data_IF_278615216042
#
_entry.id   IF_278615216042
#
_cell.length_a   1.000
_cell.length_b   1.000
_cell.length_c   1.000
_cell.angle_alpha   90.00
_cell.angle_beta   90.00
_cell.angle_gamma   90.00
#
_symmetry.space_group_name_H-M   'P 1'
#
loop_
_entity.id
_entity.type
_entity.pdbx_description
1 polymer ?
#
# COMPACT_ATOMS: atom_id res chain seq x y z
N UNK A 1 7.97 10.48 36.23
CA UNK A 1 6.88 10.77 35.10
C UNK A 1 7.47 9.88 34.19
N UNK A 2 7.12 8.35 34.01
CA UNK A 2 7.41 7.79 32.67
C UNK A 2 7.15 7.81 31.38
N UNK A 3 8.09 8.26 30.88
CA UNK A 3 7.81 8.57 29.23
C UNK A 3 7.22 7.30 28.72
N UNK A 4 5.62 7.86 28.57
CA UNK A 4 5.04 6.77 27.53
C UNK A 4 5.17 6.45 26.38
N UNK A 5 6.14 5.76 26.47
CA UNK A 5 6.74 5.04 25.15
C UNK A 5 5.88 4.66 24.06
N UNK A 6 5.50 5.01 22.89
CA UNK A 6 4.67 4.60 21.82
C UNK A 6 5.13 3.49 21.10
N UNK A 7 4.79 3.11 20.22
CA UNK A 7 5.40 2.08 19.07
C UNK A 7 4.32 1.97 17.70
N UNK A 8 4.70 1.79 16.55
CA UNK A 8 4.30 2.21 15.72
C UNK A 8 4.65 1.11 14.85
N UNK A 9 3.96 -0.38 14.17
CA UNK A 9 3.77 -1.12 13.45
C UNK A 9 3.18 -1.48 12.35
N UNK A 10 4.19 -1.42 11.38
CA UNK A 10 3.42 -1.72 9.78
C UNK A 10 3.79 -3.25 9.66
N UNK A 11 2.97 -3.98 9.11
CA UNK A 11 2.80 -5.21 8.36
C UNK A 11 2.49 -5.57 7.25
N UNK A 12 3.28 -5.63 6.16
CA UNK A 12 3.44 -6.08 5.07
C UNK A 12 2.95 -7.66 4.51
N UNK A 13 1.73 -7.90 4.49
CA UNK A 13 1.54 -9.34 4.26
C UNK A 13 1.39 -8.83 2.44
N UNK A 14 2.53 -9.71 2.36
CA UNK A 14 2.90 -9.74 0.50
C UNK A 14 2.66 -11.33 0.32
N UNK A 15 2.32 -11.84 -1.08
CA UNK A 15 2.12 -13.08 -1.36
C UNK A 15 3.34 -14.13 -1.51
N UNK A 16 4.72 -13.21 -1.56
CA UNK A 16 5.83 -13.78 -1.42
C UNK A 16 6.82 -13.89 -0.21
N UNK A 17 6.38 -12.28 0.13
CA UNK A 17 7.11 -12.10 1.30
C UNK A 17 6.18 -11.73 2.35
N UNK A 18 6.44 -12.02 4.21
CA UNK A 18 5.74 -10.80 5.39
C UNK A 18 6.91 -10.32 5.76
N UNK A 19 6.58 -8.87 5.93
CA UNK A 19 7.51 -7.85 6.04
C UNK A 19 6.85 -7.06 7.41
N UNK A 20 7.56 -7.04 8.85
CA UNK A 20 7.20 -6.14 9.60
C UNK A 20 8.53 -5.23 9.69
N UNK A 21 7.33 -4.20 10.10
CA UNK A 21 8.65 -3.15 10.92
C UNK A 21 8.28 -1.95 12.37
N UNK A 22 9.01 -2.66 13.31
CA UNK A 22 8.63 -1.19 13.97
C UNK A 22 9.76 -0.25 14.33
N UNK A 23 8.92 0.66 14.85
CA UNK A 23 9.00 1.79 15.30
C UNK A 23 9.54 2.19 16.49
N UNK A 24 10.10 3.15 17.39
CA UNK A 24 9.96 4.17 18.49
C UNK A 24 9.18 5.29 18.31
N UNK A 25 8.66 5.36 18.86
CA UNK A 25 7.88 7.29 18.56
C UNK A 25 7.88 7.88 19.58
N UNK A 26 8.39 8.85 19.22
CA UNK A 26 9.35 10.11 19.88
C UNK A 26 8.14 10.89 20.14
N UNK A 27 7.80 10.53 21.57
CA UNK A 27 6.20 11.87 21.85
C UNK A 27 6.34 13.11 21.95
N UNK A 28 8.02 13.91 21.57
CA UNK A 28 7.92 15.11 21.88
C UNK A 28 8.00 15.81 20.38
N UNK A 29 8.68 15.03 19.15
CA UNK A 29 8.69 15.09 17.58
C UNK A 29 7.71 14.72 16.91
N UNK A 30 6.97 13.35 17.58
CA UNK A 30 6.25 12.43 16.63
C UNK A 30 7.37 11.82 15.26
N UNK A 31 8.16 11.82 15.36
CA UNK A 31 9.25 11.36 14.32
C UNK A 31 9.66 10.42 14.64
N UNK A 32 8.81 8.72 14.35
CA UNK A 32 9.33 7.46 14.03
C UNK A 32 10.68 6.74 13.78
N UNK A 33 11.19 6.42 14.97
CA UNK A 33 12.77 5.84 14.43
C UNK A 33 12.11 4.30 14.54
N UNK A 34 12.88 3.77 13.46
CA UNK A 34 12.68 2.37 13.37
C UNK A 34 13.97 1.35 14.27
N UNK A 35 13.49 0.59 14.94
CA UNK A 35 13.97 0.19 15.95
C UNK A 35 14.02 -1.86 15.92
N UNK A 36 12.96 -2.36 15.27
CA UNK A 36 13.42 -3.44 14.71
C UNK A 36 12.28 -4.06 13.36
N UNK A 37 12.73 -4.82 12.15
CA UNK A 37 12.62 -5.21 10.94
C UNK A 37 12.77 -6.87 11.17
N UNK A 38 11.74 -7.05 10.59
CA UNK A 38 11.52 -8.81 10.23
C UNK A 38 11.24 -9.52 8.65
N UNK A 39 11.42 -10.33 8.40
CA UNK A 39 10.91 -11.04 7.08
C UNK A 39 10.80 -12.09 7.00
N UNK A 40 9.61 -12.78 6.77
CA UNK A 40 9.58 -14.28 6.39
C UNK A 40 8.87 -14.55 5.06
N UNK A 41 9.42 -15.61 4.56
CA UNK A 41 8.70 -16.37 3.19
C UNK A 41 7.35 -16.41 3.76
N UNK A 42 6.53 -16.20 2.74
CA UNK A 42 5.39 -16.20 2.90
C UNK A 42 4.91 -17.54 1.33
N UNK A 43 3.66 -18.40 2.05
CA UNK A 43 2.91 -19.49 1.30
C UNK A 43 1.62 -19.35 1.85
N UNK A 44 0.54 -19.92 1.06
CA UNK A 44 -0.96 -19.24 1.36
C UNK A 44 -1.79 -18.32 0.62
N UNK A 45 -0.96 -17.49 -0.06
CA UNK A 45 -1.40 -16.70 -0.39
C UNK A 45 -1.31 -16.30 -2.44
N UNK A 46 -2.32 -16.45 -3.20
CA UNK A 46 -2.07 -16.57 -4.43
C UNK A 46 -2.91 -14.82 -4.73
N UNK A 47 -2.01 -14.41 -6.12
CA UNK A 47 -2.35 -13.17 -6.55
C UNK A 47 -2.94 -11.90 -5.50
N UNK A 48 -2.60 -11.82 -4.18
CA UNK A 48 -2.41 -10.76 -3.42
C UNK A 48 -3.37 -11.38 -2.44
N UNK A 49 -4.18 -12.51 -2.12
CA UNK A 49 -5.78 -12.65 -1.12
C UNK A 49 -4.93 -13.99 -0.99
N UNK A 50 -5.30 -14.34 0.51
CA UNK A 50 -5.21 -15.72 1.19
C UNK A 50 -6.10 -16.53 0.31
N UNK A 51 -5.37 -17.58 0.57
CA UNK A 51 -5.60 -18.85 0.22
C UNK A 51 -5.78 -20.22 1.18
N UNK A 52 -4.78 -19.94 2.02
CA UNK A 52 -4.92 -20.99 3.24
C UNK A 52 -4.32 -19.81 4.25
N UNK A 53 -5.16 -20.32 5.20
CA UNK A 53 -4.59 -19.10 6.94
C UNK A 53 -3.40 -19.44 7.34
N UNK A 54 -3.04 -21.19 7.18
CA UNK A 54 -1.55 -21.34 7.95
C UNK A 54 -0.09 -20.33 7.82
N UNK A 55 -0.20 -20.60 6.46
CA UNK A 55 0.76 -19.93 5.66
C UNK A 55 1.15 -18.45 6.08
N UNK A 56 0.47 -17.89 6.29
CA UNK A 56 0.30 -16.63 6.40
C UNK A 56 0.70 -15.97 7.30
N UNK A 57 -0.06 -16.86 8.31
CA UNK A 57 -0.06 -17.00 10.06
C UNK A 57 1.40 -17.47 10.24
N UNK A 58 1.90 -18.34 9.82
CA UNK A 58 3.57 -18.84 10.36
C UNK A 58 4.01 -17.66 9.84
N UNK A 59 4.09 -16.84 9.02
CA UNK A 59 5.20 -16.14 8.01
C UNK A 59 5.01 -14.46 8.62
N UNK A 60 3.66 -14.47 9.65
CA UNK A 60 3.53 -13.38 10.23
C UNK A 60 4.33 -13.51 11.79
N UNK A 61 4.29 -14.30 12.47
CA UNK A 61 4.71 -14.40 13.84
C UNK A 61 6.03 -14.25 13.28
N UNK A 62 6.48 -15.02 12.05
CA UNK A 62 7.95 -15.74 11.90
C UNK A 62 8.62 -14.34 11.96
N UNK A 63 8.17 -13.58 11.15
CA UNK A 63 8.63 -11.66 10.86
C UNK A 63 8.49 -11.16 11.88
N UNK A 64 7.40 -10.90 12.58
CA UNK A 64 7.34 -10.11 13.83
C UNK A 64 8.28 -10.98 15.09
N UNK A 65 8.36 -12.22 14.96
CA UNK A 65 9.65 -12.78 16.14
C UNK A 65 11.21 -11.86 15.89
N UNK A 66 11.28 -12.20 14.76
CA UNK A 66 12.66 -11.42 14.28
C UNK A 66 12.39 -9.36 14.37
N UNK A 67 11.33 -9.03 14.17
CA UNK A 67 11.22 -7.45 14.75
C UNK A 67 11.34 -7.50 16.11
N UNK A 68 10.61 -8.09 17.00
CA UNK A 68 10.60 -8.66 17.91
C UNK A 68 11.71 -8.10 18.91
N UNK A 69 12.81 -9.17 18.67
CA UNK A 69 14.55 -9.75 18.92
C UNK A 69 14.68 -8.66 18.87
N UNK A 70 14.56 -7.94 17.51
CA UNK A 70 15.29 -6.54 17.29
C UNK A 70 15.15 -5.09 18.13
N UNK A 71 14.27 -5.23 18.20
CA UNK A 71 13.27 -3.79 18.66
C UNK A 71 13.40 -4.22 20.21
N UNK A 72 13.35 -5.55 20.74
CA UNK A 72 13.03 -5.54 22.33
C UNK A 72 11.67 -5.18 22.84
N UNK A 73 10.62 -5.51 22.06
CA UNK A 73 9.55 -4.84 21.82
C UNK A 73 8.60 -5.97 21.28
N UNK A 74 7.25 -6.65 22.42
CA UNK A 74 6.47 -7.32 22.05
C UNK A 74 5.37 -6.56 21.12
N UNK A 75 4.98 -7.49 20.01
CA UNK A 75 4.24 -6.24 19.20
C UNK A 75 2.85 -7.06 19.81
N UNK A 76 1.85 -6.29 19.66
CA UNK A 76 0.23 -6.67 20.16
C UNK A 76 -0.82 -6.32 19.15
N UNK A 77 -0.41 -5.18 18.60
CA UNK A 77 -1.28 -5.03 17.44
C UNK A 77 -0.24 -3.93 15.83
N UNK A 78 -0.80 -3.41 15.11
CA UNK A 78 -0.08 -3.26 13.76
C UNK A 78 -1.43 -2.38 13.11
N UNK A 79 -1.15 -1.94 11.59
CA UNK A 79 -1.29 -1.01 10.83
C UNK A 79 -0.87 -2.57 9.45
N UNK A 80 -2.08 -3.10 9.10
CA UNK A 80 -1.86 -4.14 7.75
C UNK A 80 -2.06 -3.80 6.56
N UNK A 81 -1.06 -4.52 5.63
CA UNK A 81 -1.46 -4.05 4.37
C UNK A 81 -2.50 -5.39 3.54
N UNK A 82 -3.25 -4.79 2.97
CA UNK A 82 -3.77 -5.97 1.86
C UNK A 82 -4.26 -5.38 0.31
N UNK A 83 -3.99 -6.90 -0.52
CA UNK A 83 -3.78 -6.28 -1.61
C UNK A 83 -5.11 -7.41 -2.69
N UNK A 84 -4.86 -7.22 -3.56
CA UNK A 84 -5.59 -8.25 -5.28
C UNK A 84 -6.38 -7.31 -5.61
N UNK A 85 -6.83 -8.07 -6.93
CA UNK A 85 -8.03 -7.10 -7.90
C UNK A 85 -9.38 -7.29 -7.42
N UNK A 86 -9.67 -7.37 -6.62
CA UNK A 86 -10.92 -7.26 -5.27
C UNK A 86 -10.90 -5.75 -4.87
N UNK A 87 -10.05 -5.13 -5.06
CA UNK A 87 -10.18 -3.69 -4.68
C UNK A 87 -10.36 -2.81 -5.70
N UNK A 88 -11.51 -1.84 -5.43
CA UNK A 88 -11.44 -1.21 -6.31
C UNK A 88 -12.10 0.26 -6.10
N UNK A 89 -11.83 1.47 -6.63
CA UNK A 89 -12.16 2.70 -6.54
C UNK A 89 -13.61 3.14 -6.99
N UNK A 90 -14.35 3.81 -5.90
CA UNK A 90 -16.16 3.99 -7.01
C UNK A 90 -15.83 5.56 -6.63
N UNK A 91 -16.31 6.52 -7.90
CA UNK A 91 -17.21 7.71 -7.70
C UNK A 91 -18.47 7.47 -7.08
N UNK A 92 -18.42 8.62 -5.99
CA UNK A 92 -19.50 8.80 -5.05
C UNK A 92 -19.81 10.34 -5.10
N UNK A 93 -20.71 10.85 -4.72
CA UNK A 93 -21.42 12.19 -4.80
C UNK A 93 -22.78 12.05 -3.66
N UNK A 94 -22.88 13.04 -3.02
CA UNK A 94 -23.72 13.32 -1.80
C UNK A 94 -24.00 14.68 -1.54
N UNK A 95 -25.47 14.99 -0.87
CA UNK A 95 -25.57 15.92 -0.24
C UNK A 95 -26.13 16.00 0.92
N UNK A 96 -26.48 17.15 1.82
CA UNK A 96 -26.40 17.25 3.26
C UNK A 96 -26.92 18.69 3.61
N UNK A 97 -28.20 18.90 4.07
CA UNK A 97 -28.45 20.03 5.00
C UNK A 97 -27.16 20.19 5.74
N UNK A 98 -26.60 21.61 6.46
CA UNK A 98 -25.82 21.53 7.73
C UNK A 98 -26.90 21.55 8.29
N UNK A 99 -26.42 20.65 10.07
CA UNK A 99 -27.15 20.84 10.66
C UNK A 99 -27.30 22.08 12.14
N UNK A 100 -26.17 22.81 12.35
CA UNK A 100 -26.12 23.70 12.99
C UNK A 100 -27.07 24.92 13.21
N UNK A 101 -27.70 25.49 14.23
CA UNK A 101 -28.38 26.51 14.26
C UNK A 101 -27.93 27.91 13.58
N UNK A 102 -26.47 27.90 13.99
CA UNK A 102 -25.85 29.11 13.31
C UNK A 102 -24.81 28.46 11.64
N UNK A 103 -25.76 27.06 10.98
CA UNK A 103 -25.30 26.83 9.67
C UNK A 103 -23.56 26.86 9.68
N UNK A 104 -23.14 26.69 10.45
CA UNK A 104 -21.38 26.60 10.40
C UNK A 104 -21.36 24.92 10.18
N UNK A 105 -20.34 25.00 9.47
CA UNK A 105 -20.10 23.62 9.31
C UNK A 105 -19.16 22.51 10.34
N UNK A 106 -19.82 21.46 10.67
CA UNK A 106 -19.11 21.22 11.56
C UNK A 106 -18.30 19.46 11.08
N UNK A 107 -17.39 18.93 11.89
CA UNK A 107 -16.81 17.48 11.67
C UNK A 107 -18.28 16.56 11.24
N UNK A 108 -19.21 16.46 12.27
CA UNK A 108 -20.59 15.64 12.17
C UNK A 108 -21.38 15.84 10.79
N UNK A 109 -21.16 17.03 10.14
CA UNK A 109 -21.44 17.38 8.59
C UNK A 109 -20.51 16.53 7.86
N UNK A 110 -19.32 16.67 7.85
CA UNK A 110 -18.65 15.61 6.76
C UNK A 110 -18.31 14.15 7.18
N UNK A 111 -18.72 13.75 8.55
CA UNK A 111 -19.13 12.37 8.34
C UNK A 111 -20.09 11.71 8.20
N UNK A 112 -21.40 13.29 8.27
CA UNK A 112 -22.78 12.75 7.86
C UNK A 112 -23.04 12.54 6.17
N UNK A 113 -21.94 13.71 5.65
CA UNK A 113 -21.99 13.64 3.87
C UNK A 113 -21.32 12.83 3.33
N UNK A 114 -20.21 12.44 4.50
CA UNK A 114 -19.60 11.14 3.52
C UNK A 114 -20.21 9.88 3.64
N UNK A 115 -21.17 9.75 4.68
CA UNK A 115 -22.02 8.34 5.15
C UNK A 115 -23.16 8.54 3.51
N UNK A 116 -23.78 9.65 3.58
CA UNK A 116 -24.65 9.83 2.28
C UNK A 116 -24.15 9.41 0.99
N UNK A 117 -22.93 9.35 1.09
CA UNK A 117 -22.11 9.96 -0.62
C UNK A 117 -21.76 8.08 -0.56
N UNK A 118 -21.64 7.22 0.42
CA UNK A 118 -21.59 5.72 0.21
C UNK A 118 -22.93 4.99 -0.03
N UNK A 119 -23.79 5.66 0.61
CA UNK A 119 -25.24 5.28 0.61
C UNK A 119 -25.55 4.37 -1.09
N UNK A 120 -25.76 2.62 -1.38
CA UNK A 120 -25.75 2.31 -2.57
C UNK A 120 -25.12 2.48 -3.41
N UNK A 121 -23.70 2.55 -3.27
CA UNK A 121 -22.65 2.92 -4.68
C UNK A 121 -21.50 1.41 -3.82
N UNK A 122 -21.65 1.65 -3.25
CA UNK A 122 -20.74 0.46 -2.51
C UNK A 122 -21.74 -1.21 -2.13
N UNK A 123 -21.53 -2.63 -3.16
CA UNK A 123 -21.98 -3.66 -2.84
C UNK A 123 -22.25 -4.16 -1.72
N UNK A 124 -23.29 -4.50 -0.95
CA UNK A 124 -23.18 -5.47 0.14
C UNK A 124 -22.15 -6.45 0.65
N UNK A 125 -21.58 -6.87 -0.18
CA UNK A 125 -20.49 -7.94 0.48
C UNK A 125 -19.32 -7.03 -0.39
N UNK A 126 -18.80 -5.93 0.38
CA UNK A 126 -17.49 -5.05 -0.18
C UNK A 126 -17.71 -3.99 1.08
N UNK A 127 -16.66 -3.65 2.11
CA UNK A 127 -16.13 -2.99 3.30
C UNK A 127 -15.53 -2.17 2.88
N UNK A 128 -15.70 -0.68 3.10
CA UNK A 128 -15.38 0.44 2.93
C UNK A 128 -14.05 0.84 3.33
N UNK A 129 -12.74 0.60 2.68
CA UNK A 129 -11.23 1.06 3.45
C UNK A 129 -11.22 2.56 3.04
N UNK A 130 -12.06 3.27 2.59
CA UNK A 130 -11.74 4.64 2.69
C UNK A 130 -12.72 5.51 1.98
N UNK A 131 -12.79 6.80 2.14
CA UNK A 131 -13.69 7.65 1.62
C UNK A 131 -13.13 9.06 1.40
N UNK A 132 -12.20 9.30 0.14
CA UNK A 132 -11.41 10.50 -0.14
C UNK A 132 -12.59 11.45 -0.80
N UNK A 133 -12.48 12.67 -0.34
CA UNK A 133 -13.03 14.00 -0.63
C UNK A 133 -12.18 14.43 -1.51
N UNK A 134 -12.59 15.09 -2.58
CA UNK A 134 -11.71 15.74 -3.98
C UNK A 134 -12.25 17.44 -3.70
N UNK A 135 -13.65 17.59 -3.19
CA UNK A 135 -13.66 18.56 -3.48
C UNK A 135 -14.88 18.80 -2.96
N UNK A 136 -15.74 19.84 -1.91
CA UNK A 136 -16.88 20.37 -1.37
C UNK A 136 -17.59 21.01 -1.98
N UNK A 137 -18.95 21.34 -2.36
CA UNK A 137 -19.72 22.28 -2.96
C UNK A 137 -20.63 22.89 -1.68
N UNK A 138 -20.43 24.40 -1.66
CA UNK A 138 -21.67 24.63 -0.50
C UNK A 138 -22.14 26.27 -0.93
N UNK A 139 -23.60 25.69 -0.95
CA UNK A 139 -24.42 26.38 -1.54
C UNK A 139 -23.89 27.21 -2.86
N UNK A 140 -23.68 26.33 -3.62
CA UNK A 140 -23.51 26.75 -5.16
C UNK A 140 -22.27 27.09 -4.95
N UNK A 141 -21.05 26.97 -4.63
CA UNK A 141 -19.63 27.62 -4.35
C UNK A 141 -19.19 26.21 -4.53
N UNK A 142 -18.07 25.86 -5.77
CA UNK A 142 -17.66 24.94 -5.81
C UNK A 142 -16.02 25.26 -5.47
N UNK A 143 -15.36 23.86 -5.82
CA UNK A 143 -13.94 23.74 -5.29
C UNK A 143 -13.37 23.79 -3.93
N UNK A 144 -13.90 23.54 -2.94
CA UNK A 144 -13.88 23.84 -1.28
C UNK A 144 -13.12 22.57 -0.98
N UNK A 145 -11.75 22.93 -0.69
CA UNK A 145 -11.07 21.44 -0.06
C UNK A 145 -11.28 21.50 1.45
N UNK A 146 -11.63 22.23 1.99
CA UNK A 146 -11.88 22.24 3.67
C UNK A 146 -13.20 23.15 4.31
N UNK A 147 -14.35 22.55 4.17
CA UNK A 147 -15.77 23.25 4.27
C UNK A 147 -15.30 23.30 6.20
N UNK A 148 -14.62 22.99 6.97
CA UNK A 148 -14.87 23.00 8.30
C UNK A 148 -15.21 24.75 8.89
N UNK A 149 -16.13 25.10 9.50
CA UNK A 149 -16.23 26.79 9.93
C UNK A 149 -16.51 27.49 8.93
N UNK A 150 -17.12 27.39 7.61
CA UNK A 150 -17.74 27.79 6.77
C UNK A 150 -19.23 27.82 7.06
N UNK A 151 -19.86 29.02 6.85
CA UNK A 151 -21.39 28.95 6.70
C UNK A 151 -22.24 28.85 6.23
N UNK A 152 -22.87 27.91 5.50
CA UNK A 152 -23.89 27.65 4.74
C UNK A 152 -25.22 26.29 4.96
N UNK A 153 -26.20 26.40 4.17
CA UNK A 153 -27.56 25.40 4.28
C UNK A 153 -26.87 24.53 3.52
N UNK A 154 -26.36 23.81 2.19
CA UNK A 154 -26.12 23.03 1.72
C UNK A 154 -24.59 22.36 1.45
N UNK A 155 -24.56 21.32 1.69
CA UNK A 155 -23.29 20.86 1.93
C UNK A 155 -23.31 19.57 0.81
N UNK A 156 -22.70 19.70 -0.58
CA UNK A 156 -22.18 18.94 -1.40
C UNK A 156 -21.06 18.07 -1.30
N UNK A 157 -20.61 16.66 -2.10
CA UNK A 157 -19.43 16.35 -1.55
C UNK A 157 -19.25 15.45 -3.24
N UNK A 158 -17.88 15.46 -3.94
CA UNK A 158 -17.59 14.88 -4.66
C UNK A 158 -16.35 13.88 -4.20
N UNK A 159 -16.09 12.62 -4.18
CA UNK A 159 -15.73 11.36 -3.21
C UNK A 159 -15.24 10.17 -4.50
N UNK A 160 -13.94 10.15 -4.09
CA UNK A 160 -13.56 8.36 -4.41
C UNK A 160 -13.27 7.08 -3.41
N UNK A 161 -14.64 6.76 -3.20
CA UNK A 161 -14.58 5.30 -2.14
C UNK A 161 -13.67 4.13 -2.63
N UNK A 162 -12.69 3.81 -1.85
CA UNK A 162 -11.61 3.03 -2.05
C UNK A 162 -12.46 1.73 -1.12
N UNK A 163 -12.93 0.69 -1.47
CA UNK A 163 -13.25 -0.41 -1.52
C UNK A 163 -12.98 -2.25 -1.62
N UNK A 164 -12.68 -2.77 -0.36
CA UNK A 164 -12.94 -4.39 -1.07
C UNK A 164 -13.66 -5.27 -0.69
N UNK A 165 -13.48 -6.26 -1.05
CA UNK A 165 -14.74 -7.73 -0.83
C UNK A 165 -14.23 -7.90 0.57
N UNK A 166 -15.49 -7.86 1.14
CA UNK A 166 -15.20 -8.56 2.92
C UNK A 166 -14.35 -9.62 3.18
N UNK A 167 -15.08 -10.61 2.57
CA UNK A 167 -14.33 -12.22 3.10
C UNK A 167 -12.56 -12.26 2.49
N UNK A 168 -12.35 -11.41 1.50
CA UNK A 168 -10.42 -11.12 1.60
C UNK A 168 -9.93 -10.43 2.86
N UNK A 169 -10.84 -9.47 3.58
CA UNK A 169 -10.28 -8.41 4.57
C UNK A 169 -10.72 -9.58 5.87
N UNK A 170 -11.66 -10.36 5.85
CA UNK A 170 -11.86 -11.17 7.03
C UNK A 170 -10.73 -12.18 6.53
N UNK A 171 -10.31 -12.71 5.63
CA UNK A 171 -9.16 -14.05 5.85
C UNK A 171 -7.96 -12.91 6.31
N UNK A 172 -7.58 -11.81 5.92
CA UNK A 172 -6.09 -10.88 6.39
C UNK A 172 -6.37 -10.95 8.06
N UNK A 173 -7.36 -10.39 8.69
CA UNK A 173 -7.71 -10.40 9.75
C UNK A 173 -7.59 -11.68 10.52
N UNK A 174 -7.85 -12.40 10.23
CA UNK A 174 -8.15 -14.64 10.73
C UNK A 174 -6.42 -14.42 10.62
N UNK A 175 -5.56 -14.16 9.65
CA UNK A 175 -4.21 -14.61 9.67
C UNK A 175 -3.52 -14.00 10.56
N UNK A 176 -3.45 -12.32 11.19
CA UNK A 176 -2.98 -11.54 11.89
C UNK A 176 -3.51 -12.41 13.16
N UNK A 177 -5.02 -12.19 13.98
CA UNK A 177 -4.83 -13.20 14.83
C UNK A 177 -4.77 -14.53 14.95
N UNK A 178 -4.65 -14.95 13.79
CA UNK A 178 -3.59 -16.80 14.21
C UNK A 178 -2.03 -16.36 14.76
N UNK A 179 -1.45 -15.36 14.34
CA UNK A 179 -0.12 -14.86 14.74
C UNK A 179 -0.67 -13.42 16.01
N UNK A 180 -1.78 -13.67 17.04
CA UNK A 180 -1.75 -12.91 17.66
C UNK A 180 -1.82 -11.50 17.93
N UNK A 181 -1.76 -10.69 16.52
CA UNK A 181 -2.04 -9.51 16.20
C UNK A 181 -3.02 -8.73 15.88
N UNK A 182 -3.62 -7.85 16.80
CA UNK A 182 -4.86 -7.07 16.55
C UNK A 182 -4.37 -5.97 15.33
N UNK A 183 -5.61 -5.90 14.23
CA UNK A 183 -5.53 -5.10 13.60
C UNK A 183 -6.02 -3.98 13.63
N UNK A 184 -4.90 -2.62 13.93
CA UNK A 184 -4.91 -1.20 13.87
C UNK A 184 -5.82 -0.92 12.45
N UNK A 185 -5.05 -0.82 11.68
CA UNK A 185 -5.80 -0.83 10.14
C UNK A 185 -5.61 -1.44 9.27
N UNK A 186 -6.33 -1.53 8.40
CA UNK A 186 -6.34 -1.85 7.03
C UNK A 186 -6.09 -1.58 5.30
N UNK A 187 -5.20 -1.21 4.86
CA UNK A 187 -4.59 -0.02 4.02
C UNK A 187 -3.96 -1.43 2.48
N UNK A 188 -4.70 -0.37 1.48
CA UNK A 188 -4.00 -0.55 0.17
C UNK A 188 -2.62 -0.54 0.37
N UNK A 189 -1.77 -1.50 -0.19
CA UNK A 189 -0.11 -1.68 -0.05
C UNK A 189 0.15 -0.66 -0.99
N UNK A 190 -0.39 -0.14 -2.26
CA UNK A 190 -0.06 1.28 -3.13
C UNK A 190 -0.25 2.34 -2.01
N UNK A 191 -1.18 2.67 -1.26
CA UNK A 191 -1.35 3.52 -0.54
C UNK A 191 -0.21 3.49 0.32
N UNK A 192 0.22 2.51 1.07
CA UNK A 192 1.01 2.39 2.22
C UNK A 192 2.40 3.11 1.78
N UNK A 193 2.34 2.73 0.32
CA UNK A 193 4.10 2.54 -0.42
C UNK A 193 3.93 4.25 -0.42
N UNK A 194 3.09 4.59 -1.17
CA UNK A 194 2.81 6.23 -1.32
C UNK A 194 3.04 6.81 -0.42
N UNK A 195 2.31 6.49 1.07
CA UNK A 195 2.88 7.43 2.45
C UNK A 195 4.37 7.35 2.54
N UNK A 196 5.17 6.52 2.51
CA UNK A 196 6.77 6.11 2.91
C UNK A 196 7.16 7.25 1.34
N UNK A 197 7.51 7.18 0.29
CA UNK A 197 8.21 7.44 -0.94
C UNK A 197 7.68 8.75 -1.81
N UNK A 198 6.36 9.52 -1.53
CA UNK A 198 5.72 10.92 -1.80
C UNK A 198 6.00 11.42 -0.99
N UNK A 199 6.38 12.83 -1.72
CA UNK A 199 6.27 14.23 -0.77
C UNK A 199 4.86 15.35 -1.70
N UNK A 200 4.77 16.18 -0.61
CA UNK A 200 3.62 17.37 -0.49
C UNK A 200 3.66 17.67 -2.42
N UNK A 201 4.56 17.86 -3.11
CA UNK A 201 4.61 18.42 -4.17
C UNK A 201 4.21 18.04 -5.32
N UNK A 202 4.79 16.35 -4.58
CA UNK A 202 4.82 15.47 -5.62
C UNK A 202 2.94 14.72 -5.79
N UNK A 203 2.17 15.04 -4.44
CA UNK A 203 1.00 14.70 -4.35
C UNK A 203 0.48 15.69 -5.14
N UNK A 204 0.54 16.92 -5.04
CA UNK A 204 0.03 18.35 -5.48
C UNK A 204 0.09 18.12 -7.07
N UNK A 205 0.97 18.32 -7.37
CA UNK A 205 1.09 17.90 -9.30
C UNK A 205 0.81 16.90 -10.20
N UNK A 206 0.68 15.31 -9.31
CA UNK A 206 -0.07 14.61 -9.82
C UNK A 206 1.07 13.17 -10.18
N UNK A 207 1.14 12.20 -9.47
CA UNK A 207 2.08 11.41 -9.68
C UNK A 207 1.27 9.98 -9.43
N UNK A 208 1.71 9.08 -10.13
CA UNK A 208 1.40 7.53 -9.37
C UNK A 208 2.61 6.21 -8.47
N UNK A 209 2.31 6.12 -7.65
CA UNK A 209 3.11 5.20 -7.11
C UNK A 209 2.65 3.67 -7.82
N UNK A 210 3.69 2.96 -7.85
CA UNK A 210 3.23 1.42 -8.53
C UNK A 210 3.99 0.48 -7.81
N UNK A 211 3.59 -0.39 -7.16
CA UNK A 211 4.00 -1.29 -6.59
C UNK A 211 4.17 -2.69 -7.27
N UNK A 212 5.52 -3.10 -7.50
CA UNK A 212 5.81 -4.15 -8.64
C UNK A 212 6.20 -5.16 -7.41
N UNK A 213 5.15 -6.37 -7.21
CA UNK A 213 5.19 -7.47 -6.03
C UNK A 213 5.62 -8.59 -6.56
N UNK A 214 5.78 -9.06 -5.88
CA UNK A 214 5.78 -11.18 -6.32
C UNK A 214 4.41 -11.49 -7.32
N UNK A 215 3.48 -11.45 -7.01
CA UNK A 215 2.53 -11.67 -7.73
C UNK A 215 1.15 -10.96 -8.15
N UNK A 216 1.48 -9.57 -7.93
CA UNK A 216 0.40 -8.34 -8.16
C UNK A 216 1.47 -6.88 -8.56
N UNK A 217 0.80 -6.13 -9.18
CA UNK A 217 1.09 -4.83 -9.26
C UNK A 217 0.62 -3.93 -8.82
N UNK A 218 0.39 -3.12 -8.32
CA UNK A 218 -0.59 -2.14 -7.32
C UNK A 218 -0.04 -0.97 -8.03
N UNK A 219 -1.37 0.16 -8.12
CA UNK A 219 -0.92 1.50 -8.70
C UNK A 219 -2.00 2.14 -7.59
N UNK A 220 -1.66 3.25 -7.20
CA UNK A 220 -2.41 4.48 -6.30
C UNK A 220 -1.83 5.98 -7.14
N UNK A 221 -2.87 6.38 -7.90
CA UNK A 221 -2.30 7.69 -8.63
C UNK A 221 -3.55 9.04 -7.54
N UNK A 222 -2.43 10.02 -7.57
CA UNK A 222 -2.28 11.19 -6.51
C UNK A 222 -2.49 12.77 -7.89
N UNK A 223 -3.26 13.50 -6.89
CA UNK A 223 -3.41 14.85 -7.92
C UNK A 223 -3.81 15.74 -6.99
N UNK A 224 -3.65 16.94 -6.66
CA UNK A 224 -3.89 17.71 -6.02
C UNK A 224 -3.94 17.76 -4.71
N UNK A 225 -3.16 16.78 -3.77
CA UNK A 225 -2.86 16.60 -2.74
C UNK A 225 -3.76 15.36 -2.34
N UNK A 226 -5.30 15.18 -3.01
CA UNK A 226 -5.76 13.77 -2.46
C UNK A 226 -5.44 12.44 -3.80
N UNK A 227 -5.95 11.02 -3.58
CA UNK A 227 -5.92 9.93 -4.05
C UNK A 227 -7.32 10.42 -4.76
N UNK A 228 -6.74 9.95 -6.40
CA UNK A 228 -7.36 9.83 -7.58
C UNK A 228 -8.58 8.63 -7.86
N UNK A 229 -7.16 7.66 -7.79
CA UNK A 229 -7.33 6.09 -8.53
C UNK A 229 -6.50 5.17 -7.40
N UNK A 230 -7.14 3.77 -7.24
CA UNK A 230 -6.02 2.76 -6.41
C UNK A 230 -6.78 1.27 -7.43
N UNK A 231 -5.52 0.56 -8.05
CA UNK A 231 -6.17 -0.68 -8.61
C UNK A 231 -5.15 -1.68 -8.72
N UNK A 232 -5.24 -3.11 -8.94
CA UNK A 232 -4.41 -3.70 -8.99
C UNK A 232 -4.66 -4.84 -10.43
N UNK A 233 -3.75 -5.11 -10.99
CA UNK A 233 -2.87 -6.01 -11.82
C UNK A 233 -2.57 -7.29 -11.00
N UNK A 234 -3.21 -8.06 -11.65
CA UNK A 234 -3.18 -9.39 -11.15
C UNK A 234 -1.96 -10.09 -11.69
N UNK A 235 -0.79 -9.36 -11.70
CA UNK A 235 0.33 -10.12 -12.57
C UNK A 235 1.79 -9.37 -11.46
N UNK A 236 3.23 -10.15 -11.50
CA UNK A 236 4.48 -9.49 -10.59
C UNK A 236 5.39 -10.59 -11.05
N UNK A 237 6.44 -10.30 -10.31
CA UNK A 237 7.81 -10.64 -10.47
C UNK A 237 7.94 -12.24 -10.50
N UNK A 238 6.61 -13.13 -9.74
CA UNK A 238 6.55 -14.37 -9.83
C UNK A 238 6.39 -14.64 -11.54
N UNK A 239 5.34 -14.32 -11.92
CA UNK A 239 5.03 -14.71 -13.29
C UNK A 239 6.35 -14.40 -14.39
N UNK A 240 7.27 -13.96 -14.65
CA UNK A 240 8.33 -13.68 -14.77
C UNK A 240 9.49 -14.59 -14.34
N UNK A 241 9.64 -15.26 -13.05
CA UNK A 241 10.22 -16.33 -12.97
C UNK A 241 8.96 -17.56 -13.13
N UNK A 242 8.23 -17.80 -13.72
CA UNK A 242 7.42 -18.60 -13.80
C UNK A 242 7.93 -19.15 -15.51
N UNK A 243 7.99 -18.04 -15.80
CA UNK A 243 8.49 -17.34 -17.51
C UNK A 243 9.59 -18.30 -17.63
N UNK A 244 10.88 -17.50 -17.38
CA UNK A 244 12.04 -18.11 -17.34
C UNK A 244 12.19 -19.91 -17.07
N UNK A 245 11.55 -20.30 -16.03
CA UNK A 245 11.38 -21.43 -15.59
C UNK A 245 11.20 -22.47 -16.59
N UNK A 246 9.70 -22.16 -17.58
CA UNK A 246 9.83 -22.82 -18.87
C UNK A 246 10.30 -22.68 -19.68
N UNK A 247 10.68 -21.30 -20.25
CA UNK A 247 11.70 -20.77 -21.44
C UNK A 247 13.17 -21.65 -21.50
N UNK A 248 13.82 -21.52 -20.47
CA UNK A 248 14.95 -21.94 -19.73
C UNK A 248 14.78 -23.26 -19.41
N UNK A 249 14.09 -24.21 -19.41
CA UNK A 249 13.87 -25.34 -18.78
C UNK A 249 14.31 -25.97 -17.95
N UNK A 250 13.75 -25.07 -16.49
CA UNK A 250 15.20 -25.01 -15.06
C UNK A 250 13.85 -25.05 -14.06
N UNK A 251 14.33 -25.28 -13.06
CA UNK A 251 13.57 -25.30 -11.97
C UNK A 251 13.43 -23.56 -11.39
N UNK A 252 12.46 -23.52 -10.56
CA UNK A 252 11.79 -22.08 -10.25
C UNK A 252 12.74 -21.45 -9.34
N UNK A 253 13.49 -21.89 -8.87
CA UNK A 253 14.50 -21.47 -7.89
C UNK A 253 15.59 -21.35 -8.51
N UNK A 254 15.97 -21.81 -9.67
CA UNK A 254 17.05 -21.70 -10.66
C UNK A 254 16.64 -20.37 -11.55
N UNK A 255 15.36 -20.42 -12.14
CA UNK A 255 14.87 -19.25 -12.81
C UNK A 255 14.75 -18.66 -11.85
N UNK A 256 14.66 -17.89 -11.01
CA UNK A 256 14.21 -16.67 -9.76
C UNK A 256 15.55 -16.36 -9.70
N UNK A 257 17.10 -17.25 -9.41
CA UNK A 257 18.21 -17.01 -9.35
C UNK A 257 18.77 -15.83 -10.77
N UNK A 258 18.55 -16.57 -11.49
CA UNK A 258 18.43 -16.14 -13.38
C UNK A 258 17.94 -14.31 -12.94
N UNK A 259 16.33 -14.79 -13.09
CA UNK A 259 15.99 -13.25 -12.62
C UNK A 259 16.94 -12.00 -12.16
N UNK A 260 17.18 -12.53 -10.73
CA UNK A 260 17.91 -11.53 -9.69
C UNK A 260 19.19 -11.33 -10.22
N UNK A 261 19.74 -12.04 -10.84
CA UNK A 261 21.42 -11.82 -11.23
C UNK A 261 21.50 -11.12 -12.47
N UNK A 262 20.52 -11.93 -13.24
CA UNK A 262 20.81 -11.43 -14.98
C UNK A 262 19.77 -10.96 -15.68
N UNK A 263 18.34 -11.32 -15.11
CA UNK A 263 17.38 -10.33 -15.85
C UNK A 263 17.34 -8.50 -15.92
N UNK A 264 16.86 -8.50 -17.13
CA UNK A 264 17.52 -6.83 -17.43
C UNK A 264 15.67 -6.41 -18.28
N UNK A 265 15.45 -5.39 -18.01
CA UNK A 265 13.96 -4.78 -18.75
C UNK A 265 14.15 -4.44 -19.77
N UNK A 266 15.40 -4.14 -20.20
CA UNK A 266 15.84 -3.20 -22.03
C UNK A 266 17.20 -3.91 -21.91
N UNK A 267 16.66 -4.80 -23.07
CA UNK A 267 18.05 -5.73 -23.74
C UNK A 267 19.10 -4.58 -24.75
N UNK A 268 19.80 -4.10 -23.88
CA UNK A 268 20.75 -2.87 -24.77
C UNK A 268 21.83 -4.03 -25.10
N UNK A 269 22.19 -5.15 -24.04
CA UNK A 269 23.45 -5.51 -24.40
C UNK A 269 23.28 -7.05 -25.23
N UNK A 270 24.50 -7.06 -26.05
CA UNK A 270 25.16 -8.49 -26.97
C UNK A 270 24.71 -9.45 -26.07
N UNK A 271 24.65 -10.55 -27.23
CA UNK A 271 24.34 -11.86 -26.44
C UNK A 271 25.62 -12.27 -26.02
N UNK A 272 25.46 -13.23 -24.29
CA UNK A 272 26.60 -13.17 -23.32
C UNK A 272 25.95 -14.87 -22.53
N UNK A 273 27.06 -15.12 -22.24
CA UNK A 273 26.92 -16.46 -21.60
C UNK A 273 26.89 -16.35 -20.33
N UNK A 274 25.85 -16.58 -19.11
CA UNK A 274 25.82 -16.25 -17.80
C UNK A 274 25.81 -17.66 -17.46
N UNK A 275 26.14 -17.96 -16.18
CA UNK A 275 26.48 -18.91 -14.89
C UNK A 275 25.84 -18.94 -13.73
N UNK A 276 25.19 -19.75 -13.48
CA UNK A 276 24.35 -19.83 -11.78
C UNK A 276 24.77 -21.51 -10.93
N UNK A 277 24.78 -20.70 -10.03
CA UNK A 277 25.20 -22.15 -9.44
C UNK A 277 24.21 -22.14 -8.44
N UNK A 278 23.42 -23.38 -8.15
CA UNK A 278 22.68 -24.10 -7.33
C UNK A 278 22.57 -25.31 -7.05
N UNK A 279 22.71 -25.53 -5.91
CA UNK A 279 22.73 -27.16 -5.37
C UNK A 279 24.03 -27.85 -5.83
N UNK A 280 25.13 -27.50 -5.52
CA UNK A 280 26.52 -27.67 -6.54
C UNK A 280 26.47 -27.76 -7.74
N UNK A 281 25.57 -27.46 -8.58
CA UNK A 281 25.54 -27.48 -10.04
C UNK A 281 26.07 -26.28 -10.79
N UNK A 282 26.38 -26.53 -12.23
CA UNK A 282 26.37 -25.12 -12.38
C UNK A 282 25.87 -24.51 -13.47
N UNK A 283 24.18 -24.05 -13.55
CA UNK A 283 23.42 -24.09 -15.22
C UNK A 283 23.94 -22.91 -16.13
N UNK A 284 24.00 -23.26 -17.24
CA UNK A 284 24.69 -22.13 -18.23
C UNK A 284 23.39 -21.67 -18.89
N UNK A 285 23.58 -20.24 -19.13
CA UNK A 285 21.84 -19.45 -20.25
C UNK A 285 22.61 -18.52 -20.62
N UNK A 286 22.07 -17.84 -21.70
CA UNK A 286 22.26 -16.71 -22.93
C UNK A 286 21.38 -15.81 -22.05
N UNK A 287 21.93 -14.66 -22.02
CA UNK A 287 21.25 -13.34 -21.30
C UNK A 287 20.22 -12.65 -22.79
N UNK A 288 20.27 -13.10 -23.76
CA UNK A 288 19.66 -12.51 -24.61
C UNK A 288 18.04 -13.25 -24.54
N UNK A 289 17.80 -14.95 -24.45
CA UNK A 289 16.81 -15.74 -24.11
C UNK A 289 16.36 -15.06 -22.74
N UNK A 290 16.99 -14.75 -21.46
CA UNK A 290 16.44 -14.71 -20.73
C UNK A 290 15.88 -13.30 -20.57
N UNK A 291 16.54 -12.43 -21.34
CA UNK A 291 15.74 -11.22 -21.32
C UNK A 291 14.22 -10.83 -22.68
N UNK A 292 14.48 -11.40 -23.51
CA UNK A 292 13.31 -11.46 -24.55
C UNK A 292 12.27 -12.34 -23.39
N UNK A 293 12.62 -13.06 -22.36
CA UNK A 293 11.55 -13.61 -22.05
C UNK A 293 11.23 -12.47 -20.58
N UNK A 294 12.37 -12.07 -19.92
CA UNK A 294 11.48 -10.98 -18.93
C UNK A 294 10.82 -10.14 -19.94
N UNK A 295 11.17 -9.55 -20.82
CA UNK A 295 10.54 -8.04 -21.84
C UNK A 295 9.34 -8.87 -22.05
N UNK A 296 8.44 -9.86 -22.51
CA UNK A 296 7.36 -10.03 -22.73
C UNK A 296 6.07 -10.14 -21.34
N UNK A 297 7.25 -10.86 -20.45
CA UNK A 297 6.01 -10.85 -19.03
C UNK A 297 6.00 -9.18 -18.77
N UNK A 298 7.18 -8.23 -19.02
CA UNK A 298 6.97 -6.99 -18.44
C UNK A 298 6.30 -6.46 -19.28
N UNK A 299 6.07 -5.93 -20.51
CA UNK A 299 5.21 -5.83 -21.37
C UNK A 299 3.39 -5.96 -21.15
N UNK A 300 3.28 -7.01 -20.36
CA UNK A 300 1.58 -7.81 -20.40
C UNK A 300 1.60 -6.79 -18.59
N UNK A 301 2.39 -6.53 -17.72
CA UNK A 301 2.36 -5.63 -16.63
C UNK A 301 1.99 -4.34 -17.01
N UNK A 302 2.97 -3.69 -17.76
CA UNK A 302 3.04 -2.26 -18.10
C UNK A 302 1.99 -1.75 -18.73
N UNK A 303 1.18 -2.82 -19.74
CA UNK A 303 -0.12 -3.06 -20.99
C UNK A 303 -1.16 -2.39 -19.53
N UNK A 304 -1.29 -3.42 -18.18
CA UNK A 304 -1.90 -3.71 -17.63
C UNK A 304 -2.00 -2.05 -16.35
N UNK A 305 -0.50 -1.83 -16.05
CA UNK A 305 -0.65 -0.43 -15.61
C UNK A 305 -1.16 0.88 -16.70
N UNK A 306 -1.05 0.34 -17.77
CA UNK A 306 -1.39 1.57 -18.65
C UNK A 306 -2.96 1.89 -19.11
N UNK A 307 -3.18 0.38 -18.60
CA UNK A 307 -5.21 0.50 -18.39
C UNK A 307 -5.62 0.70 -17.27
N UNK A 308 -4.93 1.03 -16.22
CA UNK A 308 -5.34 1.71 -14.99
C UNK A 308 -5.13 3.42 -14.91
N UNK A 309 -3.90 3.37 -15.42
CA UNK A 309 -3.77 5.02 -15.66
C UNK A 309 -4.76 5.28 -16.68
N UNK A 310 -5.45 4.61 -17.55
CA UNK A 310 -6.19 5.62 -18.46
C UNK A 310 -7.94 5.48 -17.79
N UNK A 311 -7.80 4.61 -16.93
CA UNK A 311 -9.08 4.04 -15.69
C UNK A 311 -9.25 5.54 -14.61
N UNK A 312 -7.92 5.83 -14.62
CA UNK A 312 -7.42 7.21 -13.58
C UNK A 312 -7.81 8.73 -14.57
N UNK A 313 -8.23 8.17 -15.83
CA UNK A 313 -8.39 9.48 -16.67
C UNK A 313 -6.46 10.23 -16.83
N UNK A 314 -5.59 9.67 -15.92
CA UNK A 314 -4.15 9.92 -16.14
C UNK A 314 -3.12 9.47 -16.32
N UNK A 315 -3.44 8.71 -18.10
CA UNK A 315 -2.14 8.42 -18.37
C UNK A 315 -1.86 9.45 -19.67
N UNK A 316 -0.12 9.34 -19.34
CA UNK A 316 0.57 10.38 -20.31
C UNK A 316 0.15 11.83 -19.26
N UNK A 317 -0.10 11.96 -18.18
CA UNK A 317 -0.36 13.24 -17.65
C UNK A 317 -0.61 13.39 -16.54
N UNK A 318 0.86 12.96 -15.94
CA UNK A 318 1.12 12.76 -14.53
C UNK A 318 2.75 13.98 -14.31
N UNK A 319 2.56 15.01 -13.86
CA UNK A 319 3.86 16.10 -13.94
C UNK A 319 4.75 15.19 -13.57
N UNK A 320 5.16 14.77 -12.04
CA UNK A 320 5.92 13.94 -11.48
C UNK A 320 5.77 12.80 -11.84
N UNK A 321 5.07 12.18 -12.71
CA UNK A 321 5.89 10.52 -12.74
C UNK A 321 5.14 9.69 -12.45
N UNK A 322 5.75 8.51 -12.52
CA UNK A 322 5.82 7.52 -11.65
C UNK A 322 7.12 7.03 -10.74
N UNK A 323 6.53 6.60 -9.38
CA UNK A 323 7.76 6.20 -8.61
C UNK A 323 7.65 4.81 -8.37
N UNK A 324 8.39 3.59 -8.92
CA UNK A 324 8.30 2.04 -8.80
C UNK A 324 8.65 2.01 -7.22
N UNK A 325 8.36 0.98 -6.47
CA UNK A 325 8.68 0.26 -5.53
C UNK A 325 8.29 -1.18 -5.72
N UNK A 326 8.42 -1.75 -4.45
CA UNK A 326 8.04 -3.23 -4.14
C UNK A 326 9.89 -4.39 -4.63
N UNK A 327 9.58 -5.50 -4.73
CA UNK A 327 10.70 -6.27 -4.60
C UNK A 327 10.83 -6.26 -6.32
N UNK A 328 9.99 -6.51 -7.39
CA UNK A 328 10.64 -6.14 -9.20
C UNK A 328 10.86 -5.12 -9.51
N UNK A 329 10.90 -4.11 -8.15
CA UNK A 329 10.76 -2.65 -9.20
C UNK A 329 13.18 -2.79 -8.50
N UNK A 330 13.39 -3.85 -8.45
CA UNK A 330 14.94 -4.03 -8.65
C UNK A 330 15.52 -4.77 -9.91
N UNK A 331 14.71 -5.15 -10.75
CA UNK A 331 15.14 -5.29 -12.24
C UNK A 331 16.02 -4.04 -12.54
N UNK A 332 17.25 -4.41 -13.41
CA UNK A 332 17.78 -3.67 -14.09
C UNK A 332 16.90 -2.63 -15.27
N UNK A 333 17.88 -1.36 -14.94
CA UNK A 333 16.92 -0.52 -16.23
C UNK A 333 14.95 -0.84 -16.31
N UNK A 334 14.42 -1.37 -14.99
CA UNK A 334 13.14 -0.87 -14.81
C UNK A 334 12.60 0.42 -15.09
N UNK A 335 13.52 1.37 -14.71
CA UNK A 335 12.66 3.10 -14.42
C UNK A 335 13.19 3.47 -16.17
N UNK A 336 14.09 2.92 -17.09
CA UNK A 336 14.10 3.27 -18.13
C UNK A 336 12.92 2.81 -19.02
N UNK A 337 12.73 1.34 -18.61
CA UNK A 337 11.67 0.62 -19.56
C UNK A 337 10.06 1.26 -18.95
N UNK A 338 10.06 1.91 -17.81
CA UNK A 338 8.97 2.32 -17.27
C UNK A 338 8.47 3.65 -18.17
N UNK A 339 9.36 4.45 -18.24
CA UNK A 339 9.72 6.15 -18.55
C UNK A 339 9.37 5.82 -20.15
N UNK A 340 9.74 4.84 -21.17
CA UNK A 340 9.72 4.15 -23.03
C UNK A 340 8.41 3.63 -23.11
N UNK A 341 8.03 2.92 -22.19
CA UNK A 341 6.66 2.18 -22.23
C UNK A 341 5.43 3.20 -21.88
N UNK A 342 5.01 3.85 -21.02
CA UNK A 342 4.31 4.69 -20.15
C UNK A 342 4.22 6.71 -21.05
N UNK A 343 5.46 7.27 -21.41
CA UNK A 343 5.85 7.95 -21.75
C UNK A 343 5.46 9.46 -20.15
N UNK A 344 6.17 8.87 -19.07
CA UNK A 344 6.90 9.76 -18.19
C UNK A 344 7.48 9.47 -17.68
N UNK A 345 8.33 10.52 -16.68
CA UNK A 345 9.20 10.29 -16.16
C UNK A 345 9.15 9.40 -14.79
N UNK A 346 10.18 8.74 -15.09
CA UNK A 346 10.28 7.15 -13.67
C UNK A 346 11.06 7.33 -12.90
N UNK A 347 11.08 6.73 -11.64
CA UNK A 347 11.79 6.76 -10.68
C UNK A 347 11.80 5.54 -9.95
N UNK A 348 12.67 4.70 -8.89
CA UNK A 348 12.51 4.30 -7.86
C UNK A 348 11.76 4.90 -6.50
N UNK A 349 11.67 4.18 -5.88
CA UNK A 349 11.02 4.95 -4.51
C UNK A 349 11.59 4.64 -3.49
N UNK A 350 12.15 5.81 -2.73
CA UNK A 350 12.93 5.93 -1.69
C UNK A 350 12.09 6.41 -0.16
N UNK A 351 12.06 5.58 0.75
CA UNK A 351 11.11 5.79 2.11
C UNK A 351 11.66 7.13 2.59
N UNK A 352 11.05 7.74 3.12
CA UNK A 352 11.34 8.88 4.12
C UNK A 352 10.61 9.23 5.14
N UNK A 353 10.60 10.15 6.40
CA UNK A 353 9.88 10.58 7.08
C UNK A 353 9.96 9.39 8.34
N UNK A 354 11.36 8.95 8.44
CA UNK A 354 11.60 8.24 10.15
C UNK A 354 12.94 8.04 10.45
N UNK A 355 13.30 8.00 10.94
CA UNK A 355 14.97 7.60 11.72
C UNK A 355 15.60 6.25 12.03
N UNK A 356 16.70 6.26 12.61
CA UNK A 356 17.14 4.59 13.40
C UNK A 356 17.71 3.98 12.04
N UNK A 357 17.58 2.28 11.91
CA UNK A 357 18.51 1.52 10.66
C UNK A 357 18.33 1.42 9.90
N UNK A 358 17.98 2.64 9.07
CA UNK A 358 17.79 2.65 7.91
C UNK A 358 18.90 2.07 6.87
N UNK A 359 19.98 2.02 7.36
CA UNK A 359 21.17 1.71 5.90
C UNK A 359 21.25 0.73 5.76
N UNK A 360 20.94 -0.72 6.47
CA UNK A 360 20.83 -2.23 6.42
C UNK A 360 19.69 -2.52 5.15
N UNK A 361 18.68 -1.38 5.10
CA UNK A 361 17.57 -2.22 4.78
C UNK A 361 17.12 -1.54 3.36
N UNK A 362 16.97 -2.59 2.08
CA UNK A 362 16.47 -2.08 0.66
C UNK A 362 15.47 -1.38 0.90
N UNK A 363 15.44 -0.36 0.90
CA UNK A 363 14.44 0.62 0.96
C UNK A 363 13.30 0.21 0.27
N UNK A 364 13.47 0.39 -1.34
CA UNK A 364 12.14 -0.08 -2.30
C UNK A 364 11.47 -1.68 -1.87
N UNK A 365 11.82 -2.53 -1.44
CA UNK A 365 11.25 -3.63 -0.92
C UNK A 365 9.98 -3.45 0.62
N UNK A 366 10.92 -2.17 1.37
CA UNK A 366 10.21 -2.35 2.36
C UNK A 366 9.20 -1.05 2.57
N UNK A 367 9.25 -0.35 1.29
CA UNK A 367 8.17 0.85 1.05
C UNK A 367 6.75 0.74 1.59
N UNK A 368 6.40 -0.48 1.44
CA UNK A 368 4.24 -0.33 1.81
C UNK A 368 4.86 -1.08 3.64
N UNK A 369 5.76 -1.77 4.04
CA UNK A 369 5.66 -2.11 5.65
C UNK A 369 6.38 -0.96 6.52
N UNK A 370 6.95 -0.27 5.73
CA UNK A 370 7.26 1.00 6.32
C UNK A 370 6.50 2.51 6.47
N UNK A 371 5.47 2.40 5.19
CA UNK A 371 4.22 3.17 5.01
C UNK A 371 2.94 2.90 6.21
N UNK A 372 3.30 1.79 6.22
CA UNK A 372 2.11 1.10 7.23
C UNK A 372 2.28 1.58 8.68
N UNK A 373 4.25 1.40 8.88
CA UNK A 373 4.14 1.98 9.96
C UNK A 373 4.13 3.17 10.02
N UNK A 374 4.34 4.05 9.31
CA UNK A 374 4.24 5.67 9.26
C UNK A 374 2.37 5.95 9.49
N UNK A 375 1.76 5.52 9.00
CA UNK A 375 0.37 5.46 9.11
C UNK A 375 0.18 5.06 10.61
N UNK A 376 0.38 3.73 11.12
CA UNK A 376 0.21 3.36 12.56
C UNK A 376 0.88 4.52 13.30
N UNK A 377 2.17 4.85 13.14
CA UNK A 377 2.76 6.58 14.17
C UNK A 377 1.74 7.35 14.06
N UNK A 378 1.22 7.91 12.84
CA UNK A 378 0.20 8.88 12.66
C UNK A 378 -0.92 8.63 13.88
N UNK A 379 -1.98 7.34 13.85
CA UNK A 379 -2.97 7.35 14.49
C UNK A 379 -2.55 7.31 16.22
N UNK A 380 -1.58 6.96 16.67
CA UNK A 380 -1.06 6.95 18.34
C UNK A 380 -1.05 8.28 18.40
N UNK A 381 -0.64 9.26 17.76
CA UNK A 381 -0.43 10.32 18.16
C UNK A 381 -2.05 11.35 18.07
N UNK A 382 -2.88 10.86 17.40
CA UNK A 382 -3.88 11.53 17.54
C UNK A 382 -5.23 10.78 18.52
N UNK A 383 -4.84 9.92 18.73
CA UNK A 383 -5.44 9.54 20.27
C UNK A 383 -5.28 9.85 21.43
N UNK A 384 -5.42 10.92 22.34
CA UNK A 384 -5.29 11.22 23.60
C UNK A 384 -5.27 9.86 24.53
N UNK A 385 -4.77 9.72 25.44
CA UNK A 385 -5.35 9.07 26.50
C UNK A 385 -6.39 9.18 27.32
N UNK A 386 -7.17 8.52 26.60
CA UNK A 386 -8.79 8.55 27.27
C UNK A 386 -8.29 7.73 28.68
N UNK A 387 -8.27 8.57 29.86
CA UNK A 387 -8.28 7.98 31.02
C UNK A 387 -9.15 6.27 31.29
N UNK A 388 -8.27 5.37 32.10
CA UNK A 388 -8.63 4.58 32.66
C UNK A 388 -9.98 4.44 32.86
N UNK A 389 -10.88 4.14 32.68
CA UNK A 389 -12.01 3.77 33.12
C UNK A 389 -12.97 1.99 32.55
N UNK A 390 -12.70 1.50 33.64
CA UNK A 390 -12.44 -0.07 32.89
C UNK A 390 -14.28 -0.08 32.28
N UNK A 391 -14.09 -0.56 31.22
CA UNK A 391 -15.29 -0.86 30.33
C UNK A 391 -14.84 -2.46 29.76
N UNK A 392 -15.34 -3.70 30.29
CA UNK A 392 -15.44 -5.12 30.04
C UNK A 392 -15.67 -5.15 27.96
N UNK A 393 -14.70 -5.71 27.41
CA UNK A 393 -14.58 -5.51 26.07
C UNK A 393 -15.58 -6.74 25.20
N UNK A 394 -16.10 -5.67 24.68
CA UNK A 394 -17.22 -6.94 23.35
C UNK A 394 -16.18 -6.74 22.11
N UNK A 395 -16.62 -8.48 21.74
CA UNK A 395 -15.73 -8.62 20.44
C UNK A 395 -16.59 -7.26 19.31
N UNK A 396 -15.64 -6.73 18.44
CA UNK A 396 -16.38 -5.26 17.71
C UNK A 396 -17.07 -6.49 16.73
N UNK A 397 -18.33 -6.04 16.40
CA UNK A 397 -18.79 -6.62 15.37
C UNK A 397 -18.90 -5.91 14.29
N UNK A 398 -18.85 -6.06 13.38
CA UNK A 398 -18.80 -5.79 11.75
C UNK A 398 -19.37 -4.17 11.30
N UNK A 399 -19.75 -3.41 12.38
CA UNK A 399 -20.79 -2.51 12.30
C UNK A 399 -19.43 -1.19 12.84
N UNK A 400 -18.39 -1.79 13.26
CA UNK A 400 -17.58 -0.38 13.86
C UNK A 400 -16.21 -0.39 13.30
N UNK A 401 -16.55 -1.52 12.03
CA UNK A 401 -14.96 -1.18 11.55
C UNK A 401 -15.33 0.26 10.73
N UNK A 402 -16.80 0.56 9.81
CA UNK A 402 -16.79 1.72 9.21
C UNK A 402 -16.86 2.80 10.04
N UNK A 403 -16.51 3.44 11.09
CA UNK A 403 -16.00 4.48 11.98
C UNK A 403 -14.54 4.79 11.79
N UNK A 404 -13.38 3.75 11.49
CA UNK A 404 -12.38 4.20 11.35
C UNK A 404 -11.19 4.50 10.21
N UNK A 405 -12.02 4.42 9.10
CA UNK A 405 -11.89 4.32 8.00
C UNK A 405 -11.38 6.09 7.24
N UNK A 406 -11.77 6.73 7.99
CA UNK A 406 -12.61 8.33 8.00
C UNK A 406 -10.98 9.32 8.07
N UNK A 407 -10.52 8.73 8.54
CA UNK A 407 -9.07 8.81 9.47
C UNK A 407 -7.74 9.09 8.89
N UNK A 408 -7.60 8.65 7.97
CA UNK A 408 -6.31 7.91 7.26
C UNK A 408 -5.97 9.35 6.55
N UNK A 409 -6.91 9.99 6.26
CA UNK A 409 -6.14 11.34 4.89
C UNK A 409 -6.45 12.68 5.34
N UNK A 410 -6.41 12.80 6.40
CA UNK A 410 -6.07 13.94 7.29
C UNK A 410 -4.78 14.70 7.26
N UNK A 411 -3.76 13.64 6.77
CA UNK A 411 -2.42 13.72 6.98
C UNK A 411 -1.60 13.61 5.85
N UNK A 412 -1.95 14.26 4.94
CA UNK A 412 -2.05 14.75 3.31
C UNK A 412 -1.80 16.55 3.33
N UNK A 413 -2.21 17.11 4.53
CA UNK A 413 -2.93 18.58 4.41
C UNK A 413 -1.61 18.94 5.82
N UNK A 414 -1.30 20.43 5.19
CA UNK A 414 0.00 20.89 5.86
C UNK A 414 -0.94 21.36 7.70
#
# INVERSE_FOLDING_TARGET
MQESTSYAVGLDIGTTKVRAVVAHVDSSTGVPTIVGIGQAANTGMRKGVVVNLQGPGHAIDEALGEAERMSGYQVHGATLSVNGSHILTTHADGMVAVGGADHEIGRDDLDRIKDVATLGKVPANRDILDVVAHAYKLDGQDNIKDPIGMTGTRLEIDAHVISALTPYLVNVDKAAESAQVEPHNIVPTSMAAARAVLNEQQLENGVAVIDLGGSTTSIAVYEEGDLQYVGVVPIGGNSITNDLAIGLKTDPEIAEEVKVKHGCALSHSESAGVSVKHGGEIYNFNTEEINEIVEARLEEIFEGIQLHLKKAGRAGKLPAGVVLVGGASKLKHITDYAKETLGLAARLGQPSGFGGVADDIDKSEFATAIGLMLIDSDQAHHEKPRGASGAKFKAPSTKDIKGKASKIFGWFKP
#
